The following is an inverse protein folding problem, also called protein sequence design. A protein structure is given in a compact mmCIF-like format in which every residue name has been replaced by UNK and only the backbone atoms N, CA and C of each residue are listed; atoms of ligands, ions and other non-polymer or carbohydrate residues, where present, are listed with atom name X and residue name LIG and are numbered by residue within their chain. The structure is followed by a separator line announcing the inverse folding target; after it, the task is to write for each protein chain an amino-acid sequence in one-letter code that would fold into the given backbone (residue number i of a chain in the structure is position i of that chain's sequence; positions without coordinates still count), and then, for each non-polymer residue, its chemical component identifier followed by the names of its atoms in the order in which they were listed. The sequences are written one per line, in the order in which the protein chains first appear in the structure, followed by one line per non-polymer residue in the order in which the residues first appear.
data_IF_464335688945
#
_entry.id   IF_464335688945
#
_cell.length_a   1.000
_cell.length_b   1.000
_cell.length_c   1.000
_cell.angle_alpha   90.00
_cell.angle_beta   90.00
_cell.angle_gamma   90.00
#
_symmetry.space_group_name_H-M   'P 1'
#
loop_
_entity.id
_entity.type
_entity.pdbx_description
1 polymer ?
#
# COMPACT_ATOMS: atom_id res chain seq x y z
N UNK A 1 23.08 -7.03 6.25
CA UNK A 1 22.48 -5.93 7.12
C UNK A 1 21.62 -4.80 6.31
N UNK A 2 20.36 -5.29 6.36
CA UNK A 2 18.80 -5.27 5.63
C UNK A 2 18.91 -3.49 6.16
N UNK A 3 19.43 -2.60 5.10
CA UNK A 3 19.40 -1.19 5.00
C UNK A 3 18.04 -0.45 4.83
N UNK A 4 17.69 -0.14 6.05
CA UNK A 4 16.23 0.89 6.05
C UNK A 4 16.08 2.21 5.77
N UNK A 5 15.17 2.96 4.78
CA UNK A 5 14.81 3.81 4.88
C UNK A 5 13.72 4.32 5.53
N UNK A 6 13.38 5.70 5.81
CA UNK A 6 12.38 6.24 6.57
C UNK A 6 12.04 7.28 5.83
N UNK A 7 10.68 7.24 5.34
CA UNK A 7 9.89 8.04 3.99
C UNK A 7 9.03 8.84 5.76
N UNK A 8 8.67 10.10 5.44
CA UNK A 8 8.12 10.87 6.30
C UNK A 8 6.93 11.66 5.10
N UNK A 9 5.94 11.68 5.39
CA UNK A 9 4.55 12.96 4.53
C UNK A 9 4.81 13.85 5.23
N UNK A 10 4.25 14.97 4.63
CA UNK A 10 3.90 16.37 5.22
C UNK A 10 3.10 16.57 6.30
N UNK A 11 2.07 15.67 6.93
CA UNK A 11 1.89 15.33 8.78
C UNK A 11 2.64 14.92 9.50
N UNK A 12 3.88 14.63 9.08
CA UNK A 12 4.73 14.09 9.95
C UNK A 12 4.85 12.62 10.24
N UNK A 13 3.76 11.71 9.76
CA UNK A 13 3.29 10.37 9.46
C UNK A 13 4.80 9.90 9.14
N UNK A 14 5.06 8.46 9.42
CA UNK A 14 6.25 8.04 8.97
C UNK A 14 6.27 6.18 8.47
N UNK A 15 7.00 6.05 7.07
CA UNK A 15 7.01 4.57 6.80
C UNK A 15 8.07 4.45 6.75
N UNK A 16 8.56 3.59 7.61
CA UNK A 16 9.57 2.35 7.13
C UNK A 16 9.91 1.39 6.19
N UNK A 17 10.81 1.16 5.64
CA UNK A 17 10.87 0.00 4.72
C UNK A 17 11.87 -0.27 4.11
N UNK A 18 12.21 -1.37 3.53
CA UNK A 18 13.28 -2.18 3.21
C UNK A 18 13.61 -1.41 2.23
N UNK A 19 15.33 -1.51 1.75
CA UNK A 19 15.54 -1.17 0.43
C UNK A 19 15.61 -2.42 -0.69
N UNK A 20 14.48 -2.19 -1.38
CA UNK A 20 14.75 -3.20 -2.26
C UNK A 20 15.75 -3.82 -3.78
N UNK A 21 15.57 -2.22 -3.90
CA UNK A 21 16.58 -2.28 -5.18
C UNK A 21 17.42 -0.60 -5.01
N UNK A 22 18.91 -0.43 -5.78
CA UNK A 22 19.34 0.86 -5.65
C UNK A 22 19.42 1.25 -7.00
N UNK A 23 18.63 2.28 -7.79
CA UNK A 23 19.38 2.96 -9.22
C UNK A 23 19.94 3.80 -9.56
N UNK A 24 21.26 4.16 -9.77
CA UNK A 24 22.22 5.01 -9.99
C UNK A 24 21.62 5.93 -10.99
N UNK A 25 21.32 6.82 -11.51
CA UNK A 25 21.02 8.09 -12.78
C UNK A 25 21.56 8.85 -12.61
N UNK A 26 22.64 9.42 -13.70
CA UNK A 26 23.25 10.97 -13.26
C UNK A 26 23.20 11.51 -12.48
N UNK A 27 24.24 10.77 -11.28
CA UNK A 27 24.79 10.27 -10.01
C UNK A 27 23.93 10.64 -9.35
N UNK A 28 22.56 9.93 -9.50
CA UNK A 28 21.64 10.15 -8.02
C UNK A 28 21.23 9.25 -8.13
N UNK A 29 21.05 8.60 -6.67
CA UNK A 29 20.52 6.96 -6.31
C UNK A 29 19.54 7.06 -6.29
N UNK A 30 18.52 6.46 -6.54
CA UNK A 30 17.12 6.27 -6.42
C UNK A 30 16.88 5.09 -5.93
N UNK A 31 15.89 4.42 -4.75
CA UNK A 31 15.57 3.85 -4.35
C UNK A 31 14.08 3.19 -4.39
N UNK A 32 14.13 1.63 -4.91
CA UNK A 32 13.03 0.75 -4.64
C UNK A 32 12.58 0.54 -3.12
N UNK A 33 11.97 1.01 -2.45
CA UNK A 33 11.19 0.67 -1.53
C UNK A 33 9.96 0.01 -1.02
N UNK A 34 10.28 -0.92 -0.15
CA UNK A 34 8.99 -2.11 0.46
C UNK A 34 8.56 -1.64 1.66
N UNK A 35 7.53 -1.14 2.35
CA UNK A 35 6.98 -1.23 3.39
C UNK A 35 7.77 -2.43 4.26
N UNK A 36 7.80 -2.48 5.80
CA UNK A 36 8.64 -3.29 6.67
C UNK A 36 7.18 -4.09 6.91
N UNK A 37 6.22 -3.01 7.26
CA UNK A 37 4.87 -3.90 7.51
C UNK A 37 3.72 -3.83 6.06
N UNK A 38 2.89 -4.60 6.04
CA UNK A 38 2.24 -5.28 5.01
C UNK A 38 1.47 -4.18 4.63
N UNK A 39 0.83 -3.19 3.33
CA UNK A 39 0.05 -2.57 3.27
C UNK A 39 -1.11 -3.31 3.40
N UNK A 40 -2.01 -2.54 3.84
CA UNK A 40 -3.81 -2.68 3.59
C UNK A 40 -4.38 -1.62 3.51
N UNK A 41 -5.74 -1.98 2.66
CA UNK A 41 -6.96 -0.33 2.30
C UNK A 41 -7.85 -1.05 3.58
N UNK A 42 -8.87 -0.18 3.46
CA UNK A 42 -10.46 -0.47 4.04
C UNK A 42 -11.25 -0.22 3.13
N UNK A 43 -11.80 -0.64 2.79
CA UNK A 43 -12.96 -0.16 2.08
C UNK A 43 -14.42 -0.50 2.46
N UNK A 44 -15.30 0.72 2.02
CA UNK A 44 -16.91 0.38 2.68
C UNK A 44 -17.86 -0.42 1.38
N UNK A 45 -18.39 -0.99 1.53
CA UNK A 45 -19.51 -1.75 0.90
C UNK A 45 -20.92 -0.90 0.71
N UNK A 46 -20.43 -0.58 -0.67
CA UNK A 46 -21.95 0.35 -1.07
C UNK A 46 -22.88 -0.47 -1.96
N UNK A 47 -24.09 -0.19 -2.16
CA UNK A 47 -24.86 -0.33 -2.93
C UNK A 47 -24.71 0.17 -4.89
N UNK A 48 -23.79 -0.63 -5.45
CA UNK A 48 -24.30 -0.35 -6.85
C UNK A 48 -25.58 0.29 -7.37
N UNK A 49 -25.58 0.37 -8.91
CA UNK A 49 -26.65 0.91 -9.63
C UNK A 49 -27.74 -0.15 -9.73
N UNK A 50 -27.44 -1.65 -9.94
CA UNK A 50 -28.37 -2.20 -9.59
C UNK A 50 -28.55 -3.06 -8.16
N UNK A 51 -29.68 -3.22 -7.55
CA UNK A 51 -30.13 -3.80 -6.38
C UNK A 51 -29.38 -4.69 -5.70
N UNK A 52 -29.12 -6.01 -6.66
CA UNK A 52 -27.92 -6.99 -6.11
C UNK A 52 -26.83 -6.52 -6.55
N UNK A 53 -26.05 -5.16 -6.19
CA UNK A 53 -24.70 -5.37 -6.94
C UNK A 53 -24.28 -3.89 -5.25
N UNK A 54 -23.03 -4.73 -5.00
CA UNK A 54 -22.36 -4.08 -4.02
C UNK A 54 -20.92 -3.61 -5.03
N UNK A 55 -20.59 -2.62 -4.42
CA UNK A 55 -19.54 -2.23 -4.78
C UNK A 55 -18.54 -1.69 -3.59
N UNK A 56 -17.08 -1.32 -3.84
CA UNK A 56 -16.30 -1.15 -2.93
C UNK A 56 -15.90 0.11 -3.13
N UNK A 57 -15.87 0.74 -1.74
CA UNK A 57 -15.69 2.79 -2.19
C UNK A 57 -14.48 2.72 -0.79
N UNK A 58 -13.97 3.57 -1.14
CA UNK A 58 -12.59 4.41 -0.80
C UNK A 58 -13.21 5.53 0.13
N UNK A 59 -12.32 4.93 1.20
CA UNK A 59 -12.96 6.25 2.62
C UNK A 59 -12.43 7.69 2.25
N UNK A 60 -13.28 8.52 2.73
CA UNK A 60 -12.62 9.83 3.03
C UNK A 60 -11.66 9.49 4.30
N UNK A 61 -11.06 10.93 4.97
CA UNK A 61 -10.32 10.59 6.19
C UNK A 61 -10.38 10.60 7.44
N UNK A 62 -12.27 11.16 7.35
CA UNK A 62 -12.80 11.16 8.54
C UNK A 62 -13.46 9.75 9.13
N UNK A 63 -13.92 9.45 7.65
CA UNK A 63 -14.81 8.08 7.83
C UNK A 63 -13.63 7.10 8.49
N UNK A 64 -12.16 7.45 7.77
CA UNK A 64 -11.44 6.44 8.07
C UNK A 64 -11.01 6.55 9.35
N UNK A 65 -11.41 7.92 9.92
CA UNK A 65 -11.00 7.76 11.45
C UNK A 65 -12.21 7.35 12.57
N UNK A 66 -12.98 7.50 11.61
CA UNK A 66 -14.15 6.78 12.17
C UNK A 66 -14.07 5.22 12.90
N UNK A 67 -13.25 4.53 11.66
CA UNK A 67 -13.87 3.56 11.51
C UNK A 67 -12.41 2.28 12.30
N UNK A 68 -11.41 3.33 12.66
CA UNK A 68 -10.01 2.80 12.60
C UNK A 68 -9.74 2.08 14.12
N UNK A 69 -10.84 2.37 14.92
CA UNK A 69 -10.83 1.95 16.08
C UNK A 69 -11.40 0.25 16.28
N UNK A 70 -12.79 0.60 15.10
CA UNK A 70 -13.60 -1.10 14.93
C UNK A 70 -12.61 -1.47 14.14
N UNK A 71 -12.26 -1.53 12.69
CA UNK A 71 -10.94 -2.15 12.16
C UNK A 71 -9.79 -2.88 13.12
N UNK A 72 -8.98 -2.24 13.67
CA UNK A 72 -8.07 -2.29 14.43
C UNK A 72 -8.57 -3.26 15.42
N UNK A 73 -9.49 -3.25 16.21
CA UNK A 73 -10.32 -4.21 17.18
C UNK A 73 -10.22 -5.66 16.22
N UNK A 74 -10.80 -5.86 15.62
CA UNK A 74 -11.29 -6.93 14.26
C UNK A 74 -9.76 -7.72 13.58
N UNK A 75 -8.87 -7.00 13.39
CA UNK A 75 -7.62 -7.35 13.01
C UNK A 75 -6.82 -8.22 14.17
N UNK A 76 -6.75 -6.98 15.33
CA UNK A 76 -6.44 -7.72 16.84
C UNK A 76 -6.79 -9.09 17.44
N UNK A 77 -7.85 -9.80 16.33
CA UNK A 77 -8.06 -11.21 16.66
C UNK A 77 -7.20 -12.15 16.09
N UNK A 78 -6.28 -11.72 15.17
CA UNK A 78 -5.63 -12.42 14.11
C UNK A 78 -4.52 -12.09 14.56
N UNK A 79 -3.85 -11.60 15.77
CA UNK A 79 -2.77 -10.98 16.22
C UNK A 79 -2.26 -9.86 15.59
N UNK A 80 -2.82 -9.02 14.64
CA UNK A 80 -2.76 -8.16 13.27
C UNK A 80 -2.76 -7.03 14.16
N UNK A 81 -1.83 -5.64 13.96
CA UNK A 81 -1.29 -4.89 14.30
C UNK A 81 -1.82 -3.64 13.44
N UNK A 82 -3.32 -3.08 13.03
CA UNK A 82 -2.85 -1.94 12.02
C UNK A 82 -2.42 -0.23 12.78
N UNK A 83 -1.56 0.36 11.77
CA UNK A 83 -0.95 1.31 12.07
C UNK A 83 -1.00 2.67 10.82
N UNK A 84 -1.18 4.07 11.47
CA UNK A 84 -1.33 5.59 10.75
C UNK A 84 0.25 5.35 10.25
N UNK A 85 0.60 4.60 9.44
CA UNK A 85 1.66 4.99 8.34
C UNK A 85 1.78 5.85 7.59
N UNK A 86 2.93 6.92 7.19
CA UNK A 86 2.89 8.00 5.80
C UNK A 86 2.84 7.05 4.53
N UNK A 87 1.55 7.73 3.47
CA UNK A 87 1.31 6.99 2.39
C UNK A 87 0.03 6.20 2.36
N UNK A 88 0.74 5.01 3.08
CA UNK A 88 -0.42 3.85 3.58
C UNK A 88 -0.48 3.58 4.85
N UNK A 89 -1.20 3.19 4.87
CA UNK A 89 -1.92 2.18 6.19
C UNK A 89 -1.27 0.56 6.07
N UNK A 90 -0.47 0.37 7.29
CA UNK A 90 -0.04 -1.07 7.37
C UNK A 90 -0.45 -1.26 8.56
N UNK A 91 -0.05 -3.05 8.52
CA UNK A 91 -0.73 -4.60 9.28
C UNK A 91 0.18 -4.69 9.86
N UNK A 92 1.13 -4.91 11.19
CA UNK A 92 2.48 -5.50 11.97
C UNK A 92 1.61 -6.99 12.23
N UNK A 93 2.52 -7.90 11.53
CA UNK A 93 1.96 -9.49 11.94
C UNK A 93 2.07 -9.95 10.54
N UNK A 94 2.00 -11.73 10.83
CA UNK A 94 1.61 -12.80 9.97
C UNK A 94 0.68 -12.64 9.26
N UNK A 95 0.57 -12.34 8.12
CA UNK A 95 -0.74 -12.54 7.34
C UNK A 95 -0.97 -13.89 6.86
N UNK A 96 -2.97 -14.52 6.65
CA UNK A 96 -3.41 -15.42 6.94
C UNK A 96 -2.61 -15.71 5.25
N UNK A 97 -2.18 -16.77 5.13
CA UNK A 97 -2.37 -17.56 3.88
C UNK A 97 -3.15 -16.99 2.84
N UNK A 98 -3.42 -16.97 1.61
CA UNK A 98 -3.91 -16.85 0.67
C UNK A 98 -5.47 -17.36 0.20
N UNK A 99 -5.99 -17.14 0.25
CA UNK A 99 -7.26 -18.21 0.00
C UNK A 99 -7.94 -17.11 -1.09
N UNK A 100 -8.65 -18.44 -2.20
CA UNK A 100 -8.90 -18.01 -3.58
C UNK A 100 -10.45 -17.73 -3.28
N UNK A 101 -11.09 -17.99 -2.65
CA UNK A 101 -12.52 -17.59 -2.11
C UNK A 101 -12.44 -16.04 -1.93
N UNK A 102 -11.60 -15.19 -0.97
CA UNK A 102 -11.45 -13.95 -0.37
C UNK A 102 -10.35 -13.17 -1.37
N UNK A 103 -10.13 -13.71 -2.68
CA UNK A 103 -9.69 -12.64 -3.95
C UNK A 103 -10.76 -11.99 -4.65
N UNK A 104 -10.45 -10.37 -4.87
CA UNK A 104 -11.15 -9.33 -4.75
C UNK A 104 -10.02 -8.95 -5.48
N UNK A 105 -10.88 -8.92 -7.10
CA UNK A 105 -10.60 -7.81 -8.29
C UNK A 105 -11.11 -6.43 -7.98
N UNK A 106 -10.01 -5.40 -7.56
CA UNK A 106 -10.58 -4.26 -8.11
C UNK A 106 -10.25 -3.46 -9.19
N UNK A 107 -11.37 -3.02 -10.10
CA UNK A 107 -11.15 -2.54 -11.16
C UNK A 107 -10.60 -1.01 -10.77
N UNK A 108 -9.35 -0.54 -11.37
CA UNK A 108 -8.08 0.63 -11.41
C UNK A 108 -8.71 1.39 -12.91
N UNK A 109 -7.99 2.93 -13.02
CA UNK A 109 -8.16 3.30 -14.20
C UNK A 109 -7.00 2.65 -14.98
N UNK A 110 -7.89 3.05 -16.31
CA UNK A 110 -6.55 2.41 -17.39
C UNK A 110 -6.66 1.47 -18.00
N UNK A 111 -7.76 0.38 -17.75
CA UNK A 111 -8.20 -0.89 -17.95
C UNK A 111 -7.07 -2.17 -16.91
N UNK A 112 -6.39 -1.82 -15.82
CA UNK A 112 -5.88 -2.08 -14.78
C UNK A 112 -6.57 -2.97 -13.91
N UNK A 113 -5.97 -3.65 -13.45
CA UNK A 113 -6.95 -4.69 -12.41
C UNK A 113 -5.75 -4.69 -11.40
N UNK A 114 -6.33 -4.49 -10.06
CA UNK A 114 -5.02 -4.81 -8.88
C UNK A 114 -6.02 -6.54 -8.22
N UNK A 115 -5.49 -7.23 -7.61
CA UNK A 115 -6.14 -8.22 -6.94
C UNK A 115 -5.46 -8.19 -5.71
N UNK A 116 -6.87 -8.48 -4.29
CA UNK A 116 -6.73 -7.74 -3.06
C UNK A 116 -7.16 -8.99 -2.36
N UNK A 117 -6.21 -9.04 -1.25
CA UNK A 117 -6.89 -10.89 -0.36
C UNK A 117 -7.82 -9.64 0.67
N UNK A 118 -8.83 -10.22 1.10
CA UNK A 118 -9.65 -9.76 2.19
C UNK A 118 -9.36 -10.30 3.34
N UNK A 119 -8.89 -9.85 4.48
CA UNK A 119 -8.34 -10.13 5.92
C UNK A 119 -9.83 -10.06 6.51
N UNK A 120 -10.66 -9.06 6.72
CA UNK A 120 -11.04 -9.26 7.86
C UNK A 120 -12.30 -8.55 7.25
N UNK A 121 -13.69 -8.24 7.58
CA UNK A 121 -15.15 -8.00 7.43
C UNK A 121 -16.00 -7.19 9.01
N UNK A 122 -16.13 -5.92 9.11
CA UNK A 122 -16.72 -5.65 10.23
C UNK A 122 -18.13 -4.73 9.31
N UNK A 123 -18.55 -4.14 10.63
CA UNK A 123 -20.26 -3.49 10.59
C UNK A 123 -19.25 -2.14 11.81
N UNK A 124 -19.86 -0.90 11.02
CA UNK A 124 -19.26 0.36 11.44
C UNK A 124 -20.76 1.26 11.78
N UNK A 125 -21.92 1.38 12.49
CA UNK A 125 -22.98 2.63 12.37
C UNK A 125 -24.33 1.76 11.07
N UNK A 126 -23.63 0.27 11.43
CA UNK A 126 -24.84 -0.35 10.35
C UNK A 126 -24.10 -0.52 8.90
N UNK A 127 -23.23 -0.18 8.34
CA UNK A 127 -22.14 0.48 7.49
C UNK A 127 -21.30 -1.04 7.68
N UNK A 128 -21.32 -1.62 6.33
CA UNK A 128 -20.47 -2.94 6.08
C UNK A 128 -19.27 -2.22 5.81
N UNK A 129 -18.14 -2.50 6.14
CA UNK A 129 -16.56 -2.53 5.88
C UNK A 129 -15.64 -3.52 5.08
N UNK A 130 -14.90 -3.62 4.87
CA UNK A 130 -13.82 -4.85 5.06
C UNK A 130 -12.35 -4.24 4.62
N UNK A 131 -11.30 -5.31 5.34
CA UNK A 131 -10.02 -4.92 5.49
C UNK A 131 -9.38 -5.75 4.11
N UNK A 132 -8.42 -5.24 3.31
CA UNK A 132 -8.03 -5.70 1.97
C UNK A 132 -6.40 -6.01 2.26
N UNK A 133 -5.60 -6.57 1.98
CA UNK A 133 -3.84 -6.55 1.57
C UNK A 133 -4.21 -7.09 0.20
N UNK A 134 -3.14 -5.80 -0.62
CA UNK A 134 -2.61 -6.41 -2.10
C UNK A 134 -2.24 -7.34 -2.13
N UNK A 135 -2.42 -8.46 -3.17
CA UNK A 135 -1.44 -9.55 -3.59
C UNK A 135 0.08 -9.38 -3.94
N UNK A 136 -0.15 -7.96 -4.33
CA UNK A 136 1.55 -7.55 -5.14
C UNK A 136 1.94 -6.67 -3.71
N UNK A 137 3.25 -6.52 -3.41
CA UNK A 137 4.05 -5.90 -2.43
C UNK A 137 3.99 -4.12 -2.87
N UNK A 138 3.29 -3.41 -2.36
CA UNK A 138 3.29 -1.90 -2.45
C UNK A 138 4.33 -1.65 -2.71
N UNK A 139 5.11 -0.97 -3.67
CA UNK A 139 6.92 -0.06 -3.68
C UNK A 139 6.29 1.61 -4.06
N UNK A 140 7.70 1.86 -3.51
CA UNK A 140 7.99 3.07 -3.55
C UNK A 140 8.98 3.62 -3.62
N UNK A 141 8.91 4.15 -5.00
CA UNK A 141 10.66 4.85 -5.57
C UNK A 141 10.88 6.58 -4.45
N UNK A 142 11.69 6.25 -3.93
CA UNK A 142 12.45 7.78 -3.34
C UNK A 142 13.73 8.12 -3.60
N UNK A 143 14.24 9.23 -3.69
CA UNK A 143 15.59 9.75 -3.75
C UNK A 143 15.91 10.59 -2.15
N UNK A 144 17.10 10.99 -2.00
CA UNK A 144 17.42 11.66 -0.94
C UNK A 144 17.80 12.60 -1.56
N UNK A 145 16.61 13.41 -0.78
CA UNK A 145 16.30 15.15 -1.01
C UNK A 145 17.08 16.18 -0.62
N UNK A 146 17.18 17.42 -1.04
CA UNK A 146 18.01 18.27 -0.49
C UNK A 146 18.03 18.90 0.68
N UNK A 147 17.18 18.76 1.43
CA UNK A 147 16.85 18.79 3.16
C UNK A 147 17.75 17.53 3.54
N UNK A 148 18.13 16.10 3.12
CA UNK A 148 18.67 15.24 3.79
C UNK A 148 17.85 14.13 4.27
N UNK A 149 16.91 14.17 4.30
CA UNK A 149 15.62 13.19 3.98
C UNK A 149 15.15 12.64 3.00
N UNK A 150 14.74 11.27 2.77
CA UNK A 150 14.46 10.62 1.41
C UNK A 150 12.55 11.27 1.57
N UNK A 151 12.56 11.28 -0.39
CA UNK A 151 11.55 11.71 -0.40
C UNK A 151 11.20 11.06 -2.05
N UNK A 152 9.47 11.00 -1.80
CA UNK A 152 8.96 10.01 -3.19
C UNK A 152 9.20 11.16 -4.28
N UNK A 153 9.24 10.04 -5.31
CA UNK A 153 9.54 10.47 -6.73
C UNK A 153 7.87 11.45 -7.38
N UNK A 154 8.24 12.49 -7.86
CA UNK A 154 6.60 13.11 -8.37
C UNK A 154 6.72 12.60 -9.33
N UNK A 155 5.54 12.71 -10.09
CA UNK A 155 4.88 11.92 -11.46
C UNK A 155 5.70 12.15 -12.33
N UNK A 156 6.24 13.31 -12.88
CA UNK A 156 7.48 13.61 -13.78
C UNK A 156 8.80 13.14 -13.37
N UNK A 157 9.35 12.42 -12.30
CA UNK A 157 10.68 12.02 -11.88
C UNK A 157 10.49 10.58 -12.61
N UNK A 158 9.23 9.98 -11.82
CA UNK A 158 9.19 8.60 -11.96
C UNK A 158 9.46 8.43 -13.74
N UNK A 159 8.58 9.03 -14.33
CA UNK A 159 8.37 9.13 -16.17
C UNK A 159 10.06 8.78 -16.16
N UNK A 160 10.75 9.94 -15.94
CA UNK A 160 12.15 10.20 -16.32
C UNK A 160 12.99 8.82 -16.09
N UNK A 161 12.86 8.42 -15.14
CA UNK A 161 13.66 7.45 -14.61
C UNK A 161 13.19 5.84 -15.03
N UNK A 162 12.06 5.70 -15.56
CA UNK A 162 11.27 4.89 -15.98
C UNK A 162 12.03 4.13 -17.05
N UNK A 163 12.72 4.28 -18.06
CA UNK A 163 13.47 3.45 -19.34
C UNK A 163 15.11 2.55 -18.30
N UNK A 164 15.00 3.55 -17.15
CA UNK A 164 15.90 2.44 -16.52
C UNK A 164 15.88 1.77 -15.51
N UNK A 165 14.36 1.52 -14.97
CA UNK A 165 14.38 1.19 -14.02
C UNK A 165 13.39 -0.19 -14.94
N UNK A 166 13.11 -0.18 -16.19
CA UNK A 166 12.95 -1.14 -16.81
C UNK A 166 14.32 -2.02 -17.34
N UNK A 167 15.09 -1.29 -17.62
CA UNK A 167 16.32 -1.80 -18.16
C UNK A 167 17.39 -2.44 -16.97
N UNK A 168 17.14 -2.22 -15.58
CA UNK A 168 17.65 -2.57 -14.78
C UNK A 168 16.87 -4.20 -14.26
N UNK A 169 15.44 -4.08 -14.27
CA UNK A 169 14.78 -5.23 -14.00
C UNK A 169 15.32 -6.59 -15.04
N UNK A 170 15.23 -5.82 -16.44
CA UNK A 170 15.20 -7.09 -17.46
C UNK A 170 16.52 -7.85 -16.98
N UNK A 171 17.93 -6.93 -16.60
CA UNK A 171 19.24 -7.53 -16.49
C UNK A 171 18.59 -8.39 -14.90
N UNK A 172 18.38 -7.94 -14.03
CA UNK A 172 18.35 -8.98 -13.02
C UNK A 172 17.47 -10.11 -13.33
N UNK A 173 16.52 -10.34 -14.12
CA UNK A 173 16.18 -11.37 -14.47
C UNK A 173 16.92 -12.49 -15.87
N UNK A 174 17.71 -12.06 -15.94
CA UNK A 174 18.96 -12.67 -16.59
C UNK A 174 19.88 -13.80 -15.80
N UNK A 175 20.29 -13.30 -14.49
CA UNK A 175 21.03 -13.82 -13.86
C UNK A 175 21.29 -15.20 -13.03
#
# INVERSE_FOLDING_TARGET
MDSTIILTDETGGTLVCNIEDTIAVDDVEYFLLQPIDNSVQIFAWEQGEDEDDEILVDLEADELAAVFSTAQAVLSEQNLKLKRTAFTLTVEGELPDFDEEEIFTVDLDDDSFEEYQELAKFLHEEQPYSIFTPLSPVMFFAKLGSNGQYELLTEDELEMIQPYVEEHMIDDEED
#
